data_IF_609228895045
#
_entry.id   IF_609228895045
#
_cell.length_a   1.000
_cell.length_b   1.000
_cell.length_c   1.000
_cell.angle_alpha   90.00
_cell.angle_beta   90.00
_cell.angle_gamma   90.00
#
_symmetry.space_group_name_H-M   'P 1'
#
loop_
_entity.id
_entity.type
_entity.pdbx_description
1 polymer ?
#
# COMPACT_ATOMS: atom_id res chain seq x y z
N UNK A 1 -7.68 -15.53 -4.42
CA UNK A 1 -9.24 -16.14 -4.88
C UNK A 1 -8.98 -16.94 -6.25
N UNK A 2 -9.11 -18.47 -5.95
CA UNK A 2 -9.64 -18.52 -7.44
C UNK A 2 -11.03 -19.61 -7.74
N UNK A 3 -11.67 -19.28 -6.70
CA UNK A 3 -13.30 -20.35 -7.10
C UNK A 3 -13.79 -19.67 -6.93
N UNK A 4 -14.17 -18.23 -6.18
CA UNK A 4 -15.16 -17.57 -5.81
C UNK A 4 -15.20 -16.27 -5.57
N UNK A 5 -16.35 -15.30 -6.05
CA UNK A 5 -16.36 -13.92 -6.11
C UNK A 5 -15.60 -13.33 -4.38
N UNK A 6 -14.62 -12.38 -4.07
CA UNK A 6 -14.31 -11.76 -2.97
C UNK A 6 -15.08 -10.28 -2.75
N UNK A 7 -15.57 -10.53 -1.68
CA UNK A 7 -15.75 -8.87 -1.11
C UNK A 7 -14.29 -8.15 -0.54
N UNK A 8 -14.35 -7.07 -1.00
CA UNK A 8 -13.42 -5.52 -0.30
C UNK A 8 -14.00 -4.51 0.05
N UNK A 9 -13.58 -3.72 0.70
CA UNK A 9 -14.38 -2.46 1.43
C UNK A 9 -12.99 -1.36 0.61
N UNK A 10 -13.35 -0.70 0.03
CA UNK A 10 -12.18 0.38 -0.58
C UNK A 10 -13.07 1.50 -1.18
N UNK A 11 -12.06 2.59 -0.90
CA UNK A 11 -12.90 4.13 -1.39
C UNK A 11 -14.48 4.46 -1.71
N UNK A 12 -14.41 4.60 -0.05
CA UNK A 12 -16.28 4.74 0.27
C UNK A 12 -17.16 3.34 -0.29
N UNK A 13 -16.87 2.38 -0.70
CA UNK A 13 -17.66 1.20 -1.32
C UNK A 13 -17.65 0.15 -1.24
N UNK A 14 -18.45 -0.80 -1.51
CA UNK A 14 -18.15 -2.00 -1.78
C UNK A 14 -18.00 -2.89 -2.82
N UNK A 15 -16.58 -3.60 -3.16
CA UNK A 15 -16.17 -4.24 -4.39
C UNK A 15 -16.48 -5.37 -4.30
N UNK A 16 -16.47 -5.88 -5.34
CA UNK A 16 -16.22 -7.50 -5.75
C UNK A 16 -15.23 -7.17 -6.25
N UNK A 17 -14.27 -8.85 -6.22
CA UNK A 17 -12.79 -9.21 -6.92
C UNK A 17 -13.39 -10.78 -7.24
N UNK A 18 -12.78 -11.02 -8.58
CA UNK A 18 -13.13 -12.28 -9.02
C UNK A 18 -11.77 -12.25 -10.81
N UNK A 19 -11.72 -13.71 -10.61
CA UNK A 19 -10.87 -13.85 -11.55
C UNK A 19 -11.60 -14.40 -12.91
N UNK A 20 -11.49 -13.75 -13.92
CA UNK A 20 -12.09 -14.44 -15.31
C UNK A 20 -11.56 -15.98 -15.78
N UNK A 21 -11.93 -16.31 -16.75
CA UNK A 21 -11.01 -17.68 -17.05
C UNK A 21 -9.87 -17.74 -17.83
N UNK A 22 -9.09 -16.73 -17.55
CA UNK A 22 -8.05 -16.66 -18.13
C UNK A 22 -7.16 -16.50 -16.86
N UNK A 23 -7.86 -16.17 -15.69
CA UNK A 23 -7.09 -15.63 -14.54
C UNK A 23 -6.80 -14.40 -14.45
N UNK A 24 -7.32 -13.67 -15.06
CA UNK A 24 -6.78 -12.17 -14.72
C UNK A 24 -8.15 -11.56 -13.82
N UNK A 25 -7.58 -10.72 -12.87
CA UNK A 25 -8.38 -10.44 -12.01
C UNK A 25 -9.53 -8.79 -12.44
N UNK A 26 -10.55 -9.00 -11.73
CA UNK A 26 -11.66 -8.27 -12.36
C UNK A 26 -12.23 -7.68 -10.55
N UNK A 27 -12.13 -6.07 -10.63
CA UNK A 27 -12.60 -5.66 -9.35
C UNK A 27 -13.87 -4.66 -9.83
N UNK A 28 -15.07 -5.25 -9.64
CA UNK A 28 -16.10 -4.37 -9.71
C UNK A 28 -16.95 -3.90 -8.53
N UNK A 29 -17.76 -2.55 -8.65
CA UNK A 29 -18.40 -2.05 -7.72
C UNK A 29 -19.49 -3.71 -7.08
N UNK A 30 -19.87 -4.16 -5.85
CA UNK A 30 -20.37 -5.11 -5.82
C UNK A 30 -21.80 -5.34 -5.74
N UNK A 31 -22.42 -3.99 -5.99
CA UNK A 31 -23.80 -3.77 -5.83
C UNK A 31 -24.58 -3.57 -6.87
N UNK A 32 -25.41 -4.93 -7.34
CA UNK A 32 -26.21 -5.09 -8.90
C UNK A 32 -27.10 -3.95 -8.92
N UNK A 33 -26.88 -2.97 -9.89
CA UNK A 33 -28.34 -2.28 -9.67
C UNK A 33 -29.48 -2.49 -9.96
N UNK A 34 -29.74 -3.56 -10.90
CA UNK A 34 -31.31 -4.33 -11.04
C UNK A 34 -32.25 -4.14 -9.72
N UNK A 35 -31.62 -5.05 -8.37
CA UNK A 35 -32.45 -4.74 -6.99
C UNK A 35 -31.37 -5.21 -6.55
N UNK A 36 -29.82 -4.52 -6.00
CA UNK A 36 -29.40 -4.46 -4.84
C UNK A 36 -28.77 -5.48 -4.80
N UNK A 37 -28.48 -6.72 -5.56
CA UNK A 37 -27.55 -7.73 -4.98
C UNK A 37 -26.58 -7.98 -4.48
N UNK A 38 -25.96 -8.16 -3.42
CA UNK A 38 -24.51 -8.01 -3.41
C UNK A 38 -23.51 -9.31 -4.54
N UNK A 39 -22.55 -8.56 -5.43
CA UNK A 39 -22.50 -9.84 -6.30
C UNK A 39 -21.37 -10.58 -5.66
N UNK A 40 -20.46 -9.75 -4.83
CA UNK A 40 -19.66 -11.06 -3.87
C UNK A 40 -20.14 -12.30 -3.14
N UNK A 41 -21.51 -12.12 -2.85
CA UNK A 41 -22.84 -13.44 -2.51
C UNK A 41 -22.43 -14.73 -3.87
N UNK A 42 -22.68 -14.44 -5.12
CA UNK A 42 -22.78 -14.89 -5.70
C UNK A 42 -21.55 -16.11 -6.26
N UNK A 43 -21.36 -16.28 -7.87
CA UNK A 43 -20.57 -17.28 -8.39
C UNK A 43 -20.18 -16.34 -9.64
N UNK A 44 -18.55 -17.31 -9.84
CA UNK A 44 -18.05 -17.00 -11.31
C UNK A 44 -18.04 -18.22 -11.99
N UNK A 45 -18.61 -17.44 -13.59
CA UNK A 45 -19.30 -18.46 -14.48
C UNK A 45 -18.30 -17.99 -15.64
N UNK A 46 -17.43 -18.58 -16.51
CA UNK A 46 -16.55 -17.93 -16.85
C UNK A 46 -16.11 -16.99 -16.49
N UNK A 47 -16.18 -15.50 -18.14
CA UNK A 47 -15.55 -14.60 -17.46
C UNK A 47 -16.47 -13.23 -16.66
N UNK A 48 -17.45 -13.63 -16.49
CA UNK A 48 -18.30 -12.95 -15.25
C UNK A 48 -18.60 -13.56 -13.82
N UNK A 49 -19.42 -12.54 -13.17
CA UNK A 49 -19.64 -12.79 -11.61
C UNK A 49 -21.38 -12.72 -12.03
N UNK A 50 -21.71 -14.00 -11.47
CA UNK A 50 -23.32 -13.96 -11.32
C UNK A 50 -23.75 -13.09 -10.23
N UNK A 51 -25.29 -12.26 -10.06
CA UNK A 51 -25.39 -11.74 -9.30
C UNK A 51 -26.44 -12.85 -8.53
N UNK A 52 -26.30 -13.68 -7.03
CA UNK A 52 -27.24 -14.08 -6.61
C UNK A 52 -28.46 -13.98 -6.40
N UNK A 53 -29.17 -12.64 -6.58
CA UNK A 53 -30.49 -12.71 -6.51
C UNK A 53 -31.26 -13.03 -7.76
N UNK A 54 -31.15 -12.42 -9.31
CA UNK A 54 -31.96 -12.78 -10.44
C UNK A 54 -30.71 -13.24 -11.56
N UNK A 55 -29.50 -13.31 -11.48
CA UNK A 55 -28.16 -14.62 -12.23
C UNK A 55 -28.10 -13.80 -13.25
N UNK A 56 -28.34 -12.15 -13.10
CA UNK A 56 -27.75 -11.44 -13.83
C UNK A 56 -25.88 -11.43 -13.96
N UNK A 57 -25.70 -11.11 -14.99
CA UNK A 57 -24.14 -11.91 -15.41
C UNK A 57 -23.39 -10.69 -15.62
N UNK A 58 -22.50 -10.03 -15.08
CA UNK A 58 -21.28 -8.87 -14.89
C UNK A 58 -20.21 -8.92 -15.01
N UNK A 59 -19.40 -9.10 -16.51
CA UNK A 59 -18.03 -8.68 -17.05
C UNK A 59 -17.29 -7.78 -16.68
N UNK A 60 -15.95 -7.72 -17.12
CA UNK A 60 -14.80 -7.41 -17.23
C UNK A 60 -15.81 -5.80 -17.40
N UNK A 61 -14.88 -4.38 -17.31
CA UNK A 61 -15.41 -3.33 -17.58
C UNK A 61 -16.81 -2.85 -17.00
N UNK A 62 -17.45 -3.48 -16.41
CA UNK A 62 -19.03 -3.44 -15.33
C UNK A 62 -19.77 -4.05 -16.31
N UNK A 63 -20.10 -4.34 -17.76
CA UNK A 63 -21.14 -4.65 -18.58
C UNK A 63 -21.86 -6.02 -17.97
N UNK A 64 -23.06 -5.50 -18.24
CA UNK A 64 -23.96 -7.11 -18.28
C UNK A 64 -23.88 -7.21 -19.79
N UNK A 65 -23.60 -8.65 -19.36
CA UNK A 65 -23.23 -10.06 -20.60
C UNK A 65 -24.52 -10.64 -20.60
N UNK A 66 -25.48 -11.11 -19.56
CA UNK A 66 -26.38 -11.77 -19.33
C UNK A 66 -27.28 -11.93 -18.58
N UNK A 67 -28.21 -12.38 -19.50
CA UNK A 67 -29.74 -11.82 -18.19
C UNK A 67 -30.28 -12.87 -18.83
N UNK A 68 -30.59 -14.31 -17.83
CA UNK A 68 -31.05 -15.67 -18.21
C UNK A 68 -32.74 -15.70 -18.24
N UNK A 69 -33.28 -14.50 -18.48
CA UNK A 69 -35.16 -14.05 -18.54
C UNK A 69 -35.30 -12.93 -19.61
N UNK A 70 -34.10 -11.97 -20.02
CA UNK A 70 -34.40 -11.40 -20.48
C UNK A 70 -34.26 -11.56 -21.98
N UNK A 71 -35.05 -11.08 -23.19
CA UNK A 71 -34.83 -11.02 -24.28
C UNK A 71 -33.81 -9.81 -24.94
N UNK A 72 -33.65 -8.91 -24.38
CA UNK A 72 -32.33 -7.93 -24.22
C UNK A 72 -32.10 -6.97 -23.12
N UNK A 73 -30.69 -7.08 -22.80
CA UNK A 73 -29.55 -6.33 -22.38
C UNK A 73 -30.08 -4.89 -22.23
N UNK A 74 -30.63 -4.09 -20.91
CA UNK A 74 -31.02 -2.76 -21.11
C UNK A 74 -29.77 -1.87 -21.45
N UNK A 75 -29.49 -1.21 -22.23
CA UNK A 75 -28.11 -0.19 -22.68
C UNK A 75 -27.50 0.47 -20.86
N UNK A 76 -28.29 0.70 -20.20
CA UNK A 76 -28.12 1.10 -18.78
C UNK A 76 -27.38 0.40 -17.79
N UNK A 77 -27.37 -0.81 -18.50
CA UNK A 77 -26.96 -2.19 -17.66
C UNK A 77 -25.60 -2.48 -17.47
N UNK A 78 -24.85 -1.31 -16.66
CA UNK A 78 -23.81 -0.90 -16.31
C UNK A 78 -23.13 -0.84 -15.04
N UNK A 79 -21.96 -1.27 -14.52
CA UNK A 79 -22.10 -1.20 -12.79
C UNK A 79 -20.17 -0.46 -12.96
N UNK A 80 -19.78 0.02 -11.78
CA UNK A 80 -18.13 0.81 -12.00
C UNK A 80 -17.48 -0.57 -11.72
N UNK A 81 -16.72 -0.55 -12.38
CA UNK A 81 -15.20 -0.89 -12.59
C UNK A 81 -13.84 -0.35 -12.31
N UNK A 82 -12.65 -0.81 -11.68
CA UNK A 82 -12.20 -0.11 -11.43
C UNK A 82 -10.28 -1.23 -12.18
N UNK A 83 -9.64 -0.50 -13.45
CA UNK A 83 -8.57 -0.57 -14.00
C UNK A 83 -7.18 -1.50 -12.75
N UNK A 84 -6.46 -2.38 -13.30
CA UNK A 84 -6.28 -3.31 -12.02
C UNK A 84 -5.26 -4.06 -12.80
N UNK A 85 -4.13 -4.22 -11.81
CA UNK A 85 -2.92 -5.05 -12.27
C UNK A 85 -2.31 -5.89 -10.99
N UNK A 86 -1.64 -6.58 -11.53
CA UNK A 86 -0.97 -8.01 -10.58
C UNK A 86 0.96 -7.88 -10.89
N UNK A 87 0.98 -7.11 -9.49
CA UNK A 87 2.50 -7.20 -10.01
C UNK A 87 3.03 -7.45 -8.33
N UNK A 88 4.62 -7.97 -8.23
CA UNK A 88 5.16 -8.20 -6.71
C UNK A 88 4.37 -8.81 -5.90
N UNK A 89 3.53 -10.06 -6.29
CA UNK A 89 2.76 -10.96 -5.94
C UNK A 89 1.65 -9.98 -5.33
N UNK A 90 0.90 -8.64 -5.64
CA UNK A 90 0.06 -8.22 -4.88
C UNK A 90 -1.25 -7.79 -6.06
N UNK A 91 -2.50 -7.03 -5.91
CA UNK A 91 -3.35 -6.69 -6.91
C UNK A 91 -3.43 -5.22 -6.67
N UNK A 92 -3.58 -4.86 -7.49
CA UNK A 92 -3.49 -3.11 -7.33
C UNK A 92 -4.38 -2.82 -7.68
N UNK A 93 -5.54 -2.05 -7.54
CA UNK A 93 -6.91 -1.40 -8.05
C UNK A 93 -6.57 0.07 -8.18
N UNK A 94 -6.51 0.84 -9.64
CA UNK A 94 -6.57 2.46 -9.34
C UNK A 94 -8.24 2.89 -9.50
N UNK A 95 -7.53 3.92 -8.36
CA UNK A 95 -8.78 4.84 -8.41
C UNK A 95 -9.18 6.59 -8.32
N UNK A 96 -9.73 6.74 -9.70
CA UNK A 96 -9.06 8.09 -9.89
C UNK A 96 -10.59 9.08 -9.82
N UNK A 97 -10.50 10.00 -9.04
CA UNK A 97 -11.69 10.59 -8.87
C UNK A 97 -12.77 11.31 -9.82
N UNK A 98 -11.45 11.20 -10.69
CA UNK A 98 -11.88 11.94 -12.46
C UNK A 98 -13.18 10.54 -13.64
N UNK A 99 -12.41 9.71 -12.49
CA UNK A 99 -12.87 8.49 -13.68
C UNK A 99 -11.26 8.50 -15.25
N UNK A 100 -10.22 8.77 -14.78
CA UNK A 100 -9.16 8.91 -15.72
C UNK A 100 -8.45 7.24 -15.52
N UNK A 101 -8.06 6.67 -16.41
CA UNK A 101 -6.91 5.75 -16.50
C UNK A 101 -5.47 6.14 -16.17
N UNK A 102 -5.04 5.30 -15.53
CA UNK A 102 -3.40 5.61 -15.07
C UNK A 102 -2.73 5.99 -16.56
N UNK A 103 -1.59 6.92 -16.12
CA UNK A 103 -0.62 7.37 -17.20
C UNK A 103 0.24 6.28 -17.21
N UNK A 104 1.15 6.69 -18.38
CA UNK A 104 2.25 5.96 -18.81
C UNK A 104 2.96 5.62 -17.33
N UNK A 105 3.29 6.73 -16.63
CA UNK A 105 4.57 7.11 -16.00
C UNK A 105 3.83 6.60 -14.60
N UNK A 106 2.49 6.39 -14.12
CA UNK A 106 1.76 6.02 -12.64
C UNK A 106 1.88 4.23 -13.27
N UNK A 107 2.63 3.59 -12.80
CA UNK A 107 2.91 2.39 -12.69
C UNK A 107 3.63 1.60 -11.46
N UNK A 108 3.20 0.82 -11.25
CA UNK A 108 3.45 0.06 -10.12
C UNK A 108 5.00 -0.45 -10.31
N UNK A 109 5.84 -0.15 -9.98
CA UNK A 109 7.71 -0.56 -10.23
C UNK A 109 7.88 -2.47 -9.88
N UNK A 110 8.53 -2.80 -10.32
CA UNK A 110 8.76 -4.65 -10.77
C UNK A 110 9.78 -4.56 -9.89
N UNK A 111 9.47 -5.06 -8.54
CA UNK A 111 10.58 -5.69 -7.39
C UNK A 111 10.97 -7.11 -8.00
N UNK A 112 12.45 -7.42 -8.18
CA UNK A 112 12.57 -8.39 -8.77
C UNK A 112 12.54 -9.36 -7.53
N UNK A 113 12.98 -8.52 -5.89
CA UNK A 113 13.16 -9.64 -5.17
C UNK A 113 11.63 -10.38 -5.13
N UNK A 114 10.40 -10.44 -5.39
CA UNK A 114 9.41 -10.53 -5.15
C UNK A 114 9.15 -12.18 -5.93
N UNK A 115 9.95 -12.11 -6.92
CA UNK A 115 10.24 -13.34 -8.41
C UNK A 115 11.04 -14.01 -7.82
N UNK A 116 11.93 -13.96 -6.56
CA UNK A 116 13.37 -14.52 -6.44
C UNK A 116 13.28 -15.64 -5.39
N UNK A 117 14.13 -16.52 -5.59
CA UNK A 117 13.98 -17.66 -4.49
C UNK A 117 14.93 -17.04 -2.92
N UNK A 118 15.92 -16.58 -3.69
CA UNK A 118 16.72 -16.12 -2.47
C UNK A 118 15.86 -15.47 -1.32
N UNK A 119 14.59 -15.06 -1.69
CA UNK A 119 13.81 -14.02 -0.63
C UNK A 119 12.73 -14.96 -0.17
N UNK A 120 11.90 -14.90 1.10
CA UNK A 120 10.70 -15.06 1.93
C UNK A 120 9.90 -14.80 0.88
N UNK A 121 8.64 -15.38 1.08
CA UNK A 121 6.95 -14.71 0.49
C UNK A 121 7.29 -13.44 1.61
N UNK A 122 6.22 -12.56 1.42
CA UNK A 122 5.38 -11.78 2.06
C UNK A 122 4.60 -12.22 3.22
N UNK A 123 5.05 -11.65 4.65
CA UNK A 123 4.58 -11.73 5.48
C UNK A 123 3.60 -10.59 5.64
N UNK A 124 2.06 -10.59 5.34
CA UNK A 124 1.27 -9.50 5.65
C UNK A 124 0.51 -9.54 7.13
N UNK A 125 0.63 -7.94 7.52
CA UNK A 125 -0.64 -7.49 8.59
C UNK A 125 -1.24 -6.84 8.18
N UNK A 126 -2.96 -6.62 8.62
CA UNK A 126 -3.72 -5.77 8.38
C UNK A 126 -4.04 -5.13 9.64
N UNK A 127 -4.37 -3.68 9.57
CA UNK A 127 -4.70 -3.01 10.70
C UNK A 127 -5.75 -1.91 9.90
N UNK A 128 -6.92 -2.22 10.94
CA UNK A 128 -8.19 -0.66 10.61
C UNK A 128 -7.69 0.36 11.11
N UNK A 129 -7.28 1.46 10.91
CA UNK A 129 -6.43 3.04 11.27
C UNK A 129 -7.76 4.00 11.21
N UNK A 130 -8.15 4.64 12.62
CA UNK A 130 -9.47 5.75 12.69
C UNK A 130 -8.66 7.08 12.27
N UNK A 131 -8.18 7.24 11.61
CA UNK A 131 -7.74 8.54 11.04
C UNK A 131 -7.53 9.03 9.61
N UNK A 132 -7.68 10.08 9.20
CA UNK A 132 -7.50 10.12 7.54
C UNK A 132 -5.52 9.84 7.29
N UNK A 133 -5.87 8.51 6.28
CA UNK A 133 -4.65 8.85 5.59
C UNK A 133 -3.40 9.33 4.97
N UNK A 134 -3.35 10.46 5.18
CA UNK A 134 -2.49 11.57 4.66
C UNK A 134 -1.61 11.49 6.63
N UNK A 135 -2.23 11.60 7.37
CA UNK A 135 -1.13 11.31 8.63
C UNK A 135 -0.22 10.32 9.35
N UNK A 136 -0.74 9.05 8.61
CA UNK A 136 0.25 7.97 8.04
C UNK A 136 1.35 8.66 7.32
N UNK A 137 1.48 9.57 6.40
CA UNK A 137 2.24 9.82 4.47
C UNK A 137 3.02 10.91 5.56
N UNK A 138 2.70 11.72 6.66
CA UNK A 138 3.78 12.23 7.22
C UNK A 138 5.19 12.27 7.76
N UNK A 139 4.75 10.46 8.34
CA UNK A 139 6.09 9.72 8.86
C UNK A 139 7.26 10.13 8.02
N UNK A 140 6.77 9.92 6.81
CA UNK A 140 8.09 10.13 5.60
C UNK A 140 8.88 11.33 5.74
N UNK A 141 8.52 12.60 6.34
CA UNK A 141 9.23 13.73 6.56
C UNK A 141 9.36 13.47 8.15
N UNK A 142 8.84 13.09 9.30
CA UNK A 142 8.83 13.15 10.37
C UNK A 142 10.49 12.27 11.04
N UNK A 143 11.66 13.29 11.22
CA UNK A 143 12.72 12.59 11.43
C UNK A 143 12.75 12.10 13.04
N UNK A 144 12.29 12.60 13.92
CA UNK A 144 12.31 13.04 15.26
C UNK A 144 11.69 11.57 15.65
N UNK A 145 10.72 10.99 15.14
CA UNK A 145 10.39 9.83 15.74
C UNK A 145 10.94 8.91 15.37
N UNK A 146 11.94 8.42 14.53
CA UNK A 146 13.23 7.47 14.65
C UNK A 146 13.68 7.26 15.86
N UNK A 147 13.87 8.31 16.70
CA UNK A 147 14.76 8.15 18.02
C UNK A 147 13.68 8.11 18.80
N UNK A 148 12.45 8.80 18.99
CA UNK A 148 11.93 8.87 20.32
C UNK A 148 10.93 7.30 20.36
N UNK A 149 10.29 6.84 19.34
CA UNK A 149 9.43 5.94 18.70
C UNK A 149 10.22 4.60 18.53
N UNK A 150 11.45 4.52 17.60
CA UNK A 150 11.64 3.82 17.41
C UNK A 150 13.26 3.17 18.09
N UNK A 151 13.47 4.26 19.06
CA UNK A 151 14.72 4.28 20.07
C UNK A 151 16.11 3.91 19.00
N UNK A 152 15.87 4.94 18.46
CA UNK A 152 17.31 5.02 17.50
C UNK A 152 18.09 5.79 18.15
N UNK A 153 19.59 5.65 18.30
CA UNK A 153 20.54 6.15 18.83
C UNK A 153 20.41 7.55 18.07
N UNK A 154 20.97 7.54 16.76
CA UNK A 154 21.45 8.50 16.05
C UNK A 154 20.67 8.14 14.89
N UNK A 155 20.43 9.64 14.08
CA UNK A 155 20.31 9.57 12.58
C UNK A 155 21.41 10.13 11.73
N UNK A 156 22.51 10.08 10.91
CA UNK A 156 23.46 10.31 10.60
C UNK A 156 23.05 10.78 9.20
N UNK A 157 22.24 10.45 8.93
CA UNK A 157 21.63 11.15 7.31
C UNK A 157 20.12 10.49 7.23
N UNK A 158 19.12 12.14 6.67
CA UNK A 158 18.04 12.18 6.42
C UNK A 158 17.63 12.39 5.19
N UNK A 159 16.90 12.28 4.06
CA UNK A 159 16.50 13.31 3.23
C UNK A 159 15.26 12.78 2.57
N UNK A 160 14.43 13.65 2.39
CA UNK A 160 13.40 13.91 1.16
C UNK A 160 13.23 13.76 -0.30
N UNK A 161 13.35 12.91 -1.49
CA UNK A 161 13.26 13.45 -2.66
C UNK A 161 11.51 13.13 -2.80
N UNK A 162 11.37 14.38 -4.21
CA UNK A 162 10.28 14.53 -4.31
C UNK A 162 9.83 14.61 -6.21
N UNK A 163 9.39 13.61 -6.86
CA UNK A 163 9.86 13.56 -8.03
C UNK A 163 8.39 13.12 -8.73
N UNK A 164 7.86 14.34 -9.33
CA UNK A 164 6.41 13.81 -9.67
C UNK A 164 5.64 13.33 -8.59
N UNK A 165 4.94 12.20 -9.29
CA UNK A 165 4.18 11.46 -7.77
C UNK A 165 4.98 10.51 -7.07
N UNK A 166 6.29 10.28 -7.28
CA UNK A 166 6.95 9.75 -6.08
C UNK A 166 7.79 10.77 -5.12
N UNK A 167 7.83 10.09 -3.59
CA UNK A 167 8.00 10.32 -2.74
C UNK A 167 9.75 9.09 -1.94
N UNK A 168 10.59 9.66 -2.02
CA UNK A 168 11.38 8.63 -1.59
C UNK A 168 11.67 9.53 -0.09
N UNK A 169 12.06 8.50 0.83
CA UNK A 169 13.16 8.78 2.20
C UNK A 169 14.28 8.12 1.97
N UNK A 170 15.23 9.05 2.47
CA UNK A 170 16.48 7.89 2.53
C UNK A 170 17.17 8.30 3.98
N UNK A 171 17.24 7.24 5.13
CA UNK A 171 18.22 7.84 6.19
C UNK A 171 19.01 6.58 6.73
N UNK A 172 19.71 6.86 7.32
CA UNK A 172 21.11 6.11 8.15
C UNK A 172 20.99 6.52 9.22
N UNK A 173 20.79 5.29 10.12
CA UNK A 173 20.39 5.36 11.42
C UNK A 173 21.78 4.31 12.26
N UNK A 174 21.53 4.42 13.78
CA UNK A 174 22.28 3.62 14.34
C UNK A 174 20.91 3.07 15.23
N UNK A 175 20.84 1.77 15.76
CA UNK A 175 19.96 1.33 16.54
C UNK A 175 20.30 1.64 18.20
N UNK A 176 19.42 2.02 19.02
CA UNK A 176 19.83 2.49 20.37
C UNK A 176 19.59 0.90 20.95
N UNK A 177 19.82 1.12 22.30
CA UNK A 177 19.79 0.36 23.45
C UNK A 177 18.58 -0.32 23.19
N UNK A 178 17.35 0.26 23.06
CA UNK A 178 16.01 -0.22 23.55
C UNK A 178 15.21 -0.61 22.30
N UNK A 179 16.19 -0.85 20.46
CA UNK A 179 15.61 -0.48 19.66
C UNK A 179 15.11 -2.03 19.77
N UNK A 180 14.08 -2.80 18.63
CA UNK A 180 14.06 -3.85 18.52
C UNK A 180 14.92 -5.00 17.77
N UNK A 181 16.27 -3.73 17.22
CA UNK A 181 16.74 -4.59 16.24
C UNK A 181 18.58 -5.08 17.05
N UNK A 182 18.09 -4.61 18.29
CA UNK A 182 19.49 -4.52 18.92
C UNK A 182 20.50 -2.96 19.11
N UNK A 183 21.36 -3.31 20.48
CA UNK A 183 21.83 -1.51 20.15
C UNK A 183 23.57 -1.82 19.06
N UNK A 184 23.54 -0.45 18.77
CA UNK A 184 24.64 -0.15 18.35
C UNK A 184 24.89 -0.48 16.18
N UNK A 185 23.70 -1.76 16.25
CA UNK A 185 23.62 -1.96 14.64
C UNK A 185 23.42 -0.93 13.95
N UNK A 186 24.03 -0.71 12.58
CA UNK A 186 23.65 0.05 11.38
C UNK A 186 22.36 -0.06 10.55
N UNK A 187 21.39 0.31 10.21
CA UNK A 187 20.11 0.79 9.43
C UNK A 187 20.46 1.94 8.72
N UNK A 188 20.55 1.45 7.51
CA UNK A 188 20.26 2.32 6.00
C UNK A 188 18.83 1.20 5.39
N UNK A 189 17.97 2.76 5.14
CA UNK A 189 16.38 2.31 4.42
C UNK A 189 16.14 3.36 3.18
N UNK A 190 16.08 2.80 2.23
CA UNK A 190 15.32 3.76 1.21
C UNK A 190 14.09 3.32 0.97
N UNK A 191 12.83 4.40 1.56
CA UNK A 191 11.57 4.30 1.33
C UNK A 191 10.87 5.12 0.17
N UNK A 192 10.25 4.51 -0.64
CA UNK A 192 9.72 4.95 -1.57
C UNK A 192 8.10 5.25 -2.08
N UNK A 193 7.46 6.09 -1.61
CA UNK A 193 5.59 6.12 -2.18
C UNK A 193 5.67 6.17 -3.86
N UNK A 194 5.11 5.47 -4.34
CA UNK A 194 4.60 5.58 -5.97
C UNK A 194 2.96 5.56 -5.95
N UNK A 195 2.85 7.27 -5.49
CA UNK A 195 1.73 7.36 -5.46
C UNK A 195 1.17 7.44 -4.15
N UNK A 196 -0.20 7.74 -4.01
CA UNK A 196 -0.03 8.56 -2.35
C UNK A 196 -0.49 7.28 -1.39
N UNK A 197 -0.51 6.00 -1.92
CA UNK A 197 -1.27 4.78 -0.97
C UNK A 197 -0.01 3.36 -0.94
N UNK A 198 0.71 3.46 -1.63
CA UNK A 198 2.04 1.90 -2.09
C UNK A 198 3.38 2.27 -1.83
N UNK A 199 4.04 2.01 -1.14
CA UNK A 199 5.35 2.55 -0.50
C UNK A 199 6.53 0.99 -0.60
N UNK A 200 7.00 0.80 -0.84
CA UNK A 200 8.62 0.10 -0.96
C UNK A 200 9.45 0.61 -0.04
N UNK A 201 9.94 0.20 1.15
CA UNK A 201 11.03 0.35 1.53
C UNK A 201 12.43 -0.68 1.87
N UNK A 202 13.51 -0.37 0.73
CA UNK A 202 14.16 -1.51 0.86
C UNK A 202 15.58 -1.16 2.42
N UNK A 203 16.05 -2.21 3.20
CA UNK A 203 16.32 -1.73 4.05
C UNK A 203 17.69 -3.04 4.13
N UNK A 204 18.36 -2.26 4.93
CA UNK A 204 19.85 -2.81 4.98
C UNK A 204 19.70 -2.79 6.38
N UNK A 205 19.67 -3.94 7.21
CA UNK A 205 20.04 -3.72 9.05
C UNK A 205 21.01 -4.53 9.48
N UNK A 206 21.70 -4.17 10.33
CA UNK A 206 23.07 -5.07 11.30
C UNK A 206 22.15 -5.03 12.50
N UNK A 207 21.73 -6.38 12.92
CA UNK A 207 20.48 -7.32 13.52
C UNK A 207 20.82 -8.54 13.43
N UNK A 208 21.00 -9.38 15.00
CA UNK A 208 21.45 -10.36 15.48
C UNK A 208 23.01 -10.94 15.00
N UNK A 209 23.91 -9.68 14.55
CA UNK A 209 25.25 -9.83 14.70
C UNK A 209 25.53 -10.32 13.10
N UNK A 210 25.11 -9.99 12.41
CA UNK A 210 24.72 -9.66 10.75
C UNK A 210 24.41 -8.68 10.31
N UNK A 211 24.62 -8.18 8.77
CA UNK A 211 23.37 -7.91 7.89
C UNK A 211 22.47 -8.57 7.12
N UNK A 212 21.53 -7.96 7.99
CA UNK A 212 20.29 -8.80 6.94
C UNK A 212 19.50 -7.45 6.13
N UNK A 213 18.95 -8.00 4.73
CA UNK A 213 18.45 -7.68 4.03
C UNK A 213 17.21 -7.37 4.13
N UNK A 214 15.83 -6.56 3.95
CA UNK A 214 14.56 -6.76 3.98
C UNK A 214 14.29 -6.09 2.67
N UNK A 215 12.93 -6.74 2.62
CA UNK A 215 11.72 -5.14 1.25
C UNK A 215 10.37 -5.02 2.39
N UNK A 216 10.54 -4.14 2.71
CA UNK A 216 8.46 -3.50 3.25
C UNK A 216 7.96 -2.57 2.53
N UNK A 217 6.17 -3.57 2.73
CA UNK A 217 5.68 -3.34 2.00
C UNK A 217 4.66 -2.31 2.94
N UNK A 218 4.21 -0.86 2.68
CA UNK A 218 3.63 -0.01 3.66
C UNK A 218 2.45 0.29 2.60
N UNK A 219 1.43 0.22 2.37
CA UNK A 219 -0.17 0.32 1.49
C UNK A 219 -1.32 0.81 2.44
N UNK A 220 -1.93 1.47 1.80
CA UNK A 220 -3.04 1.70 2.52
C UNK A 220 -3.97 1.99 1.88
N UNK A 221 -5.52 1.20 1.97
CA UNK A 221 -7.01 1.48 1.43
C UNK A 221 -7.69 2.51 2.54
N UNK A 222 -8.31 3.60 1.57
CA UNK A 222 -9.57 4.78 2.07
C UNK A 222 -10.63 3.66 1.91
N UNK A 223 -11.06 3.50 3.62
CA UNK A 223 -12.45 2.84 3.93
C UNK A 223 -13.11 3.86 3.94
N UNK A 224 -12.92 5.15 4.38
CA UNK A 224 -13.87 6.61 4.49
C UNK A 224 -12.50 7.45 4.52
N UNK A 225 -13.49 9.05 4.81
CA UNK A 225 -12.28 10.05 4.82
C UNK A 225 -11.59 10.29 5.93
N UNK A 226 -11.71 9.09 7.26
CA UNK A 226 -11.12 9.05 8.71
C UNK A 226 -11.13 7.89 9.01
N UNK A 227 -10.76 7.03 8.16
CA UNK A 227 -10.72 5.61 7.91
C UNK A 227 -9.82 4.93 6.97
N UNK A 228 -8.70 4.29 7.21
CA UNK A 228 -8.21 3.40 6.32
C UNK A 228 -7.66 2.20 6.82
N UNK A 229 -7.72 0.96 5.93
CA UNK A 229 -7.05 -0.53 6.16
C UNK A 229 -5.43 -0.12 5.43
N UNK A 230 -4.64 -0.43 6.67
CA UNK A 230 -3.15 -0.11 6.23
C UNK A 230 -2.86 -1.67 6.31
N UNK A 231 -1.65 -2.20 5.15
CA UNK A 231 -1.10 -3.48 5.29
C UNK A 231 0.44 -2.74 5.71
N UNK A 232 0.83 -3.99 6.07
CA UNK A 232 2.36 -3.64 6.63
C UNK A 232 2.60 -5.05 6.24
N UNK A 233 3.63 -5.01 5.06
CA UNK A 233 4.40 -6.50 4.79
C UNK A 233 6.15 -6.74 4.70
N UNK A 234 6.56 -7.79 4.70
CA UNK A 234 7.94 -7.78 5.33
C UNK A 234 8.30 -9.46 4.77
N UNK A 235 9.42 -8.95 3.54
CA UNK A 235 10.21 -10.06 2.99
C UNK A 235 12.03 -9.93 3.58
N UNK A 236 12.20 -11.19 3.58
CA UNK A 236 13.65 -11.09 4.41
C UNK A 236 14.28 -12.01 3.38
N UNK A 237 15.78 -11.40 3.19
CA UNK A 237 16.25 -12.23 2.17
C UNK A 237 17.12 -13.29 2.74
N UNK A 238 17.72 -14.56 2.27
CA UNK A 238 18.01 -15.42 2.84
C UNK A 238 19.44 -15.18 3.01
N UNK A 239 20.00 -16.08 4.11
CA UNK A 239 21.46 -16.07 3.96
C UNK A 239 22.02 -16.68 3.43
N UNK A 240 22.91 -16.96 2.57
CA UNK A 240 23.42 -18.62 1.71
C UNK A 240 24.22 -19.17 2.33
N UNK A 241 24.84 -18.96 3.31
CA UNK A 241 25.97 -19.96 4.16
C UNK A 241 24.89 -20.63 4.96
N UNK A 242 23.48 -20.24 5.37
CA UNK A 242 22.64 -21.08 6.08
C UNK A 242 21.63 -22.15 5.42
N UNK A 243 21.64 -23.12 6.21
CA UNK A 243 20.48 -23.73 5.65
C UNK A 243 18.79 -23.55 6.01
N UNK A 244 18.04 -24.23 5.05
CA UNK A 244 16.70 -23.40 4.87
C UNK A 244 16.04 -23.71 6.21
N UNK A 245 16.45 -24.48 7.05
CA UNK A 245 15.85 -24.19 8.44
C UNK A 245 16.56 -23.09 9.08
N UNK A 246 17.67 -22.49 9.41
CA UNK A 246 18.01 -21.70 9.91
C UNK A 246 17.39 -19.98 9.54
N UNK A 247 17.71 -20.51 7.84
CA UNK A 247 16.55 -19.30 7.20
C UNK A 247 15.82 -19.26 7.67
N UNK A 248 14.56 -19.98 7.73
CA UNK A 248 13.29 -20.12 8.58
C UNK A 248 13.12 -19.18 9.70
N UNK A 249 14.09 -20.00 11.02
CA UNK A 249 14.07 -19.44 12.10
C UNK A 249 14.81 -17.62 11.83
N UNK A 250 15.71 -17.40 11.08
CA UNK A 250 16.15 -15.98 11.11
C UNK A 250 15.45 -15.05 10.53
N UNK A 251 14.06 -15.42 9.21
CA UNK A 251 13.10 -14.99 8.87
C UNK A 251 11.94 -14.52 9.80
N UNK A 252 11.76 -15.69 10.46
CA UNK A 252 10.81 -15.08 11.31
C UNK A 252 10.82 -14.58 12.50
N UNK A 253 12.28 -14.79 13.56
CA UNK A 253 11.98 -13.31 14.12
C UNK A 253 13.05 -11.60 13.66
N UNK A 254 13.30 -12.31 12.33
CA UNK A 254 13.03 -10.55 11.81
C UNK A 254 12.23 -9.98 11.77
N UNK A 255 11.23 -10.79 11.19
CA UNK A 255 10.00 -10.37 10.42
C UNK A 255 9.21 -10.09 12.03
N UNK A 256 9.11 -10.72 13.13
CA UNK A 256 8.25 -10.21 13.99
C UNK A 256 8.86 -9.23 14.99
N UNK A 257 10.27 -8.90 15.03
CA UNK A 257 11.18 -7.49 15.65
C UNK A 257 10.51 -6.90 14.22
N UNK A 258 10.45 -6.57 13.21
CA UNK A 258 9.83 -5.20 12.10
C UNK A 258 8.92 -4.88 12.03
N UNK A 259 7.27 -6.27 12.76
CA UNK A 259 6.15 -6.15 12.73
C UNK A 259 6.33 -5.39 14.39
N UNK A 260 6.94 -5.55 15.36
CA UNK A 260 6.96 -4.87 16.58
C UNK A 260 7.73 -3.24 16.61
N UNK A 261 8.55 -3.19 15.69
CA UNK A 261 9.01 -1.72 15.71
C UNK A 261 7.54 -0.80 14.75
N UNK A 262 7.17 -1.34 13.61
CA UNK A 262 6.25 -0.97 13.15
C UNK A 262 4.72 -0.73 13.81
N UNK A 263 4.62 -1.80 14.39
CA UNK A 263 3.66 -1.93 15.86
C UNK A 263 3.40 -0.39 16.75
N UNK A 264 4.35 0.05 17.12
CA UNK A 264 4.92 1.60 17.37
C UNK A 264 4.05 2.47 17.05
N UNK A 265 4.17 2.49 15.77
CA UNK A 265 3.66 3.90 14.57
C UNK A 265 1.81 3.18 14.49
N UNK A 266 1.42 2.23 14.50
CA UNK A 266 0.08 1.88 14.56
C UNK A 266 -0.36 2.07 15.67
N UNK A 267 -0.10 2.18 17.17
CA UNK A 267 -0.24 2.30 18.37
C UNK A 267 -0.15 3.78 18.21
N UNK A 268 0.40 4.75 17.80
CA UNK A 268 0.56 6.20 17.66
C UNK A 268 -0.64 6.78 16.64
N UNK A 269 -0.83 6.24 15.54
CA UNK A 269 -1.97 6.83 14.95
C UNK A 269 -3.40 6.46 15.06
N UNK A 270 -3.23 5.17 16.02
CA UNK A 270 -4.88 5.12 16.34
C UNK A 270 -5.18 5.83 17.52
N UNK A 271 -3.69 6.60 18.15
CA UNK A 271 -4.42 7.78 19.27
C UNK A 271 -3.95 9.40 18.92
N UNK A 272 -3.44 9.43 17.40
CA UNK A 272 -3.02 11.15 16.77
C UNK A 272 -4.84 11.10 16.58
N UNK A 273 -4.47 12.75 16.83
CA UNK A 273 -5.56 13.80 16.44
C UNK A 273 -4.96 14.33 14.87
N UNK A 274 -5.67 14.63 13.70
CA UNK A 274 -5.55 14.87 12.70
C UNK A 274 -5.11 16.75 12.60
N UNK A 275 -4.25 16.79 12.44
CA UNK A 275 -3.59 18.59 12.42
C UNK A 275 -3.56 18.74 11.18
N UNK A 276 -4.37 19.81 10.76
CA UNK A 276 -3.99 20.36 9.53
C UNK A 276 -3.05 21.54 8.98
N UNK A 277 -2.61 22.06 10.61
CA UNK A 277 -1.49 23.05 10.13
C UNK A 277 -0.46 22.88 11.65
N UNK A 278 0.35 21.88 11.41
CA UNK A 278 1.35 21.68 12.55
C UNK A 278 2.08 22.07 12.71
N UNK A 279 2.09 22.86 13.94
CA UNK A 279 3.16 23.59 14.90
C UNK A 279 4.75 23.09 14.63
N UNK A 280 5.81 23.62 13.78
CA UNK A 280 7.06 22.66 13.65
C UNK A 280 7.62 23.03 14.26
N UNK A 281 9.16 22.85 14.38
CA UNK A 281 10.37 23.63 14.50
C UNK A 281 11.17 23.46 13.80
N UNK A 282 12.35 23.94 13.83
CA UNK A 282 13.79 23.68 13.16
C UNK A 282 14.48 22.01 13.11
N UNK A 283 13.93 21.68 13.93
CA UNK A 283 14.34 19.71 14.24
C UNK A 283 13.48 19.28 13.90
N UNK A 284 12.40 19.28 13.45
CA UNK A 284 11.56 18.65 12.80
C UNK A 284 11.76 18.53 10.99
N UNK A 285 11.59 17.15 10.32
CA UNK A 285 11.73 17.23 8.40
C UNK A 285 10.84 18.12 7.86
N UNK A 286 11.14 17.89 6.82
CA UNK A 286 10.41 18.83 5.67
C UNK A 286 8.86 18.59 5.50
N UNK A 287 7.99 18.64 6.45
CA UNK A 287 6.44 18.13 6.74
C UNK A 287 5.44 19.05 5.43
N UNK A 288 5.85 20.34 5.81
CA UNK A 288 4.96 21.10 4.66
C UNK A 288 5.01 20.87 3.39
N UNK A 289 6.52 20.37 2.60
CA UNK A 289 6.67 20.21 1.45
C UNK A 289 6.56 18.94 1.20
N UNK A 290 5.86 17.70 1.79
CA UNK A 290 5.57 16.61 2.04
C UNK A 290 3.84 16.58 1.78
N UNK A 291 3.26 17.46 2.59
CA UNK A 291 1.93 17.71 2.71
C UNK A 291 1.62 18.33 1.11
N UNK A 292 2.58 19.55 1.13
CA UNK A 292 2.18 20.04 -0.65
C UNK A 292 2.71 18.85 -1.79
N UNK A 293 3.56 17.98 -1.89
CA UNK A 293 3.50 17.27 -2.76
C UNK A 293 2.11 15.95 -2.72
N UNK A 294 1.63 15.69 -1.05
CA UNK A 294 0.56 14.44 -0.84
C UNK A 294 -0.79 15.46 -1.62
N UNK A 295 -0.64 16.73 -1.68
CA UNK A 295 -2.43 17.55 -2.12
C UNK A 295 -2.60 17.11 -3.59
N UNK A 296 -1.50 16.89 -4.15
CA UNK A 296 -1.69 16.49 -5.70
C UNK A 296 -3.01 15.69 -5.94
N UNK A 297 -3.04 14.97 -4.85
CA UNK A 297 -3.69 13.48 -5.40
C UNK A 297 -5.26 13.51 -4.53
N UNK A 298 -5.26 14.94 -4.22
CA UNK A 298 -6.73 15.54 -3.63
C UNK A 298 -7.09 16.91 -5.01
N UNK A 299 -6.61 16.89 -6.11
CA UNK A 299 -7.27 17.88 -6.63
C UNK A 299 -7.29 17.39 -8.69
N UNK A 300 -7.74 18.04 -9.45
CA UNK A 300 -7.66 17.40 -10.43
C UNK A 300 -6.37 17.52 -11.45
N UNK A 301 -6.22 16.50 -11.80
CA UNK A 301 -4.85 16.45 -12.39
C UNK A 301 -4.13 17.62 -13.26
N UNK A 302 -5.16 18.44 -14.14
CA UNK A 302 -4.72 19.29 -14.63
C UNK A 302 -4.31 20.58 -13.49
N UNK A 303 -4.71 20.49 -12.36
CA UNK A 303 -4.49 21.56 -11.53
C UNK A 303 -3.02 21.24 -10.46
N UNK A 304 -2.42 20.25 -11.00
CA UNK A 304 -1.45 19.82 -9.85
C UNK A 304 0.01 20.67 -10.43
N UNK A 305 0.32 21.49 -9.36
CA UNK A 305 1.46 22.10 -9.88
C UNK A 305 2.67 21.51 -10.67
N UNK A 306 3.27 22.48 -11.74
CA UNK A 306 3.93 21.48 -12.61
C UNK A 306 5.79 21.52 -11.90
N UNK A 307 5.46 22.39 -10.64
CA UNK A 307 7.07 22.45 -9.93
C UNK A 307 6.94 21.22 -9.18
N UNK A 308 6.06 20.46 -8.95
CA UNK A 308 6.35 18.77 -8.50
C UNK A 308 6.68 18.08 -9.29
N UNK A 309 6.46 18.10 -10.47
CA UNK A 309 7.17 17.23 -11.65
C UNK A 309 8.96 17.00 -11.34
N UNK A 310 9.59 18.32 -10.90
CA UNK A 310 10.57 18.43 -10.98
C UNK A 310 11.57 17.83 -9.86
N UNK A 311 12.24 16.80 -9.96
CA UNK A 311 13.24 16.45 -8.91
C UNK A 311 13.75 17.32 -7.48
N UNK A 312 13.28 17.09 -6.32
CA UNK A 312 13.66 18.79 -5.20
C UNK A 312 13.87 17.42 -4.24
N UNK A 313 15.26 17.71 -3.48
CA UNK A 313 15.55 17.27 -2.45
C UNK A 313 15.46 18.06 -1.18
N UNK A 314 15.09 17.87 -0.36
CA UNK A 314 15.40 18.67 1.27
C UNK A 314 16.26 16.99 2.59
N UNK A 315 17.35 17.72 2.81
CA UNK A 315 18.08 17.38 3.45
C UNK A 315 17.65 17.65 5.07
N UNK A 316 17.53 17.26 6.17
CA UNK A 316 17.21 17.54 7.52
C UNK A 316 18.00 16.97 8.34
#
# INVERSE_FOLDING_TARGET
FTESPKKIEAFGSKLVVFRDSKGKAIVLQAACPHMGGDLSMGRVEGDMVRCPYHNWGWGAEGMCLDIPYAKNIPDQARIMSWPVCEENNLLFAWNDPEGLPPSKDETVPREEECFSEEWSDWVIEENVININCRELVDNMADKAHFVYVHKMEALSYFSNIIEGHKLTQIQHCINGEESEFGEGGKMIANSTYYGPAYMISKIDNESMGQMLSSIQLVSHVPLDYDSFLLRHGVMVKKVPTLSDKENEGIIDEYTEMTQLAFKQDVDIWHNKYRVDNPLLCDGDGPVHKLREWYNQFYVDRKKVPEMLKKRREYEA
#
